data_IF_698218813813
#
_entry.id   IF_698218813813
#
_cell.length_a   1.000
_cell.length_b   1.000
_cell.length_c   1.000
_cell.angle_alpha   90.00
_cell.angle_beta   90.00
_cell.angle_gamma   90.00
#
_symmetry.space_group_name_H-M   'P 1'
#
loop_
_entity.id
_entity.type
_entity.pdbx_description
1 polymer ?
#
# COMPACT_ATOMS: atom_id res chain seq x y z
N UNK A 1 67.59 -47.15 5.99
CA UNK A 1 69.26 -46.85 5.61
C UNK A 1 68.37 -45.85 4.79
N UNK A 2 68.63 -44.42 5.60
CA UNK A 2 70.51 -43.43 4.83
C UNK A 2 69.96 -43.00 3.81
N UNK A 3 70.10 -42.07 3.36
CA UNK A 3 70.64 -40.95 3.94
C UNK A 3 71.40 -39.91 3.67
N UNK A 4 71.55 -38.44 4.19
CA UNK A 4 72.13 -37.27 3.85
C UNK A 4 72.70 -36.84 2.01
N UNK A 5 72.74 -35.38 1.89
CA UNK A 5 73.09 -34.45 1.99
C UNK A 5 72.03 -33.41 0.63
N UNK A 6 72.24 -32.26 0.70
CA UNK A 6 72.37 -31.30 1.57
C UNK A 6 74.00 -30.60 0.90
N UNK A 7 73.74 -28.90 1.30
CA UNK A 7 74.87 -27.62 0.95
C UNK A 7 75.14 -27.70 -0.56
N UNK A 8 75.37 -26.44 -1.44
CA UNK A 8 75.66 -25.13 -0.68
C UNK A 8 74.98 -24.06 -0.80
N UNK A 9 74.66 -23.25 -0.24
CA UNK A 9 75.28 -21.98 0.22
C UNK A 9 75.66 -21.25 -0.83
N UNK A 10 75.50 -19.85 -0.65
CA UNK A 10 75.68 -18.16 0.70
C UNK A 10 74.70 -17.23 0.24
N UNK A 11 74.28 -16.89 1.49
CA UNK A 11 74.63 -15.73 2.57
C UNK A 11 74.49 -14.11 1.67
N UNK A 12 74.34 -13.28 2.00
CA UNK A 12 74.35 -12.35 3.19
C UNK A 12 73.50 -11.32 3.68
N UNK A 13 73.57 -10.52 4.61
CA UNK A 13 73.16 -10.79 6.15
C UNK A 13 72.65 -9.19 6.76
N UNK A 14 71.77 -9.68 7.24
CA UNK A 14 71.65 -9.05 8.88
C UNK A 14 71.82 -7.19 9.30
N UNK A 15 70.66 -6.71 10.12
CA UNK A 15 70.48 -5.42 11.43
C UNK A 15 69.16 -5.76 11.92
N UNK A 16 69.57 -6.08 13.06
CA UNK A 16 68.49 -5.09 13.66
C UNK A 16 68.57 -4.31 14.86
N UNK A 17 68.03 -4.34 15.67
CA UNK A 17 67.20 -4.69 17.19
C UNK A 17 65.72 -4.09 17.41
N UNK A 18 65.48 -5.21 18.32
CA UNK A 18 64.11 -4.57 19.91
C UNK A 18 64.08 -3.74 19.51
N UNK A 19 62.94 -2.77 20.54
CA UNK A 19 62.02 -3.80 21.29
C UNK A 19 60.40 -3.69 21.55
N UNK A 20 60.09 -4.49 22.40
CA UNK A 20 58.26 -4.49 22.13
C UNK A 20 57.60 -3.14 23.52
N UNK A 21 56.16 -2.96 23.38
CA UNK A 21 54.85 -2.86 24.00
C UNK A 21 53.90 -3.16 22.98
N UNK A 22 53.20 -3.54 23.08
CA UNK A 22 51.98 -3.64 22.58
C UNK A 22 50.47 -2.81 23.10
N UNK A 23 49.11 -3.08 22.90
CA UNK A 23 48.93 -3.36 21.63
C UNK A 23 47.07 -2.84 21.89
N UNK A 24 46.71 -2.30 20.46
CA UNK A 24 45.90 -1.94 19.95
C UNK A 24 44.58 -2.41 19.09
N UNK A 25 43.66 -2.85 19.14
CA UNK A 25 42.56 -3.54 17.85
C UNK A 25 42.13 -2.83 17.01
N UNK A 26 41.59 -3.83 15.43
CA UNK A 26 40.84 -3.45 15.23
C UNK A 26 40.26 -5.07 14.72
N UNK A 27 39.26 -5.43 14.76
CA UNK A 27 38.59 -6.67 14.16
C UNK A 27 37.91 -6.20 12.82
N UNK A 28 37.91 -6.80 11.28
CA UNK A 28 37.14 -6.05 10.36
C UNK A 28 35.92 -6.96 10.26
N UNK A 29 34.63 -6.25 10.68
CA UNK A 29 33.86 -7.34 10.82
C UNK A 29 33.25 -7.20 9.50
N UNK A 30 32.66 -7.71 8.46
CA UNK A 30 32.26 -7.91 7.26
C UNK A 30 30.59 -7.43 7.70
N UNK A 31 30.00 -6.32 6.81
CA UNK A 31 29.24 -5.76 6.96
C UNK A 31 27.72 -6.09 6.34
N UNK A 32 27.18 -7.05 6.89
CA UNK A 32 25.74 -8.14 5.74
C UNK A 32 24.95 -7.02 5.09
N UNK A 33 24.21 -7.35 4.36
CA UNK A 33 23.23 -6.15 3.50
C UNK A 33 22.09 -6.02 4.46
N UNK A 34 21.75 -5.55 5.68
CA UNK A 34 20.40 -5.16 6.08
C UNK A 34 19.74 -3.93 5.92
N UNK A 35 20.20 -3.06 4.72
CA UNK A 35 19.96 -1.55 4.57
C UNK A 35 17.90 -1.30 4.04
N UNK A 36 17.66 -1.82 3.25
CA UNK A 36 16.46 -1.57 2.33
C UNK A 36 15.23 -1.66 3.39
N UNK A 37 15.23 -3.01 4.20
CA UNK A 37 13.83 -3.50 5.18
C UNK A 37 13.80 -2.52 6.41
N UNK A 38 14.77 -2.46 7.13
CA UNK A 38 14.67 -1.11 8.11
C UNK A 38 14.37 -0.06 7.88
N UNK A 39 14.90 0.64 6.66
CA UNK A 39 15.01 2.00 6.18
C UNK A 39 13.36 2.06 5.53
N UNK A 40 12.53 1.54 5.04
CA UNK A 40 11.05 1.41 4.81
C UNK A 40 10.68 1.16 6.26
N UNK A 41 10.32 0.34 6.79
CA UNK A 41 10.06 0.61 8.45
C UNK A 41 10.29 1.61 9.54
N UNK A 42 11.20 2.20 9.45
CA UNK A 42 11.64 3.87 9.67
C UNK A 42 10.95 4.97 9.04
N UNK A 43 10.52 4.73 7.75
CA UNK A 43 9.83 5.93 7.34
C UNK A 43 8.69 6.07 7.70
N UNK A 44 7.78 4.94 7.79
CA UNK A 44 6.27 5.04 8.41
C UNK A 44 5.76 5.39 9.74
N UNK A 45 6.85 5.11 10.44
CA UNK A 45 6.12 4.89 12.20
C UNK A 45 7.06 6.67 12.57
N UNK A 46 7.71 7.49 11.79
CA UNK A 46 8.07 8.88 12.21
C UNK A 46 7.63 9.90 11.82
N UNK A 47 6.49 9.72 10.59
CA UNK A 47 5.90 10.94 10.04
C UNK A 47 4.44 11.05 10.99
N UNK A 48 3.79 10.17 11.17
CA UNK A 48 2.26 9.78 11.63
C UNK A 48 2.17 10.48 13.01
N UNK A 49 3.37 10.98 13.66
CA UNK A 49 3.51 11.65 14.97
C UNK A 49 3.52 13.17 14.81
N UNK A 50 3.56 14.00 13.55
CA UNK A 50 4.09 14.87 13.82
C UNK A 50 3.19 15.56 12.17
N UNK A 51 2.16 14.58 11.87
CA UNK A 51 1.02 15.43 10.62
C UNK A 51 0.00 16.25 11.27
N UNK A 52 -0.34 17.75 11.12
CA UNK A 52 -1.28 17.95 11.00
C UNK A 52 -2.59 16.93 11.41
N UNK A 53 -3.54 17.16 12.20
CA UNK A 53 -5.37 16.89 12.27
C UNK A 53 -5.72 17.74 11.49
N UNK A 54 -6.83 16.97 10.63
CA UNK A 54 -7.63 17.97 9.90
C UNK A 54 -9.22 17.34 9.78
N UNK A 55 -9.79 17.86 9.56
CA UNK A 55 -11.43 18.01 9.17
C UNK A 55 -11.80 17.38 7.83
N UNK A 56 -12.79 16.69 7.54
CA UNK A 56 -13.49 16.86 6.27
C UNK A 56 -13.85 18.29 5.60
N UNK A 57 -14.04 19.15 6.72
CA UNK A 57 -14.88 20.24 6.41
C UNK A 57 -13.58 21.59 6.03
N UNK A 58 -12.57 21.04 7.25
CA UNK A 58 -11.52 21.58 6.96
C UNK A 58 -10.89 21.72 5.25
N UNK A 59 -10.25 20.58 5.00
CA UNK A 59 -9.89 20.29 3.93
C UNK A 59 -10.85 20.98 2.54
N UNK A 60 -12.45 20.72 2.82
CA UNK A 60 -13.42 21.30 1.56
C UNK A 60 -12.99 22.79 1.69
N UNK A 61 -12.78 23.36 2.27
CA UNK A 61 -12.85 24.43 2.99
C UNK A 61 -11.60 25.24 2.34
N UNK A 62 -10.59 24.22 2.28
CA UNK A 62 -9.03 24.70 1.36
C UNK A 62 -9.54 24.94 -0.10
N UNK A 63 -10.63 24.86 -0.81
CA UNK A 63 -10.75 25.51 -1.74
C UNK A 63 -9.51 24.69 -3.20
N UNK A 64 -8.69 24.18 -2.76
CA UNK A 64 -7.43 23.57 -3.97
C UNK A 64 -7.41 21.91 -3.54
N UNK A 65 -6.86 21.86 -4.72
CA UNK A 65 -6.19 20.40 -4.68
C UNK A 65 -5.52 20.02 -3.56
N UNK A 66 -6.37 18.60 -2.81
CA UNK A 66 -5.48 18.15 -1.50
C UNK A 66 -4.64 16.97 -1.91
N UNK A 67 -3.49 17.28 -0.75
CA UNK A 67 -2.12 16.81 -1.15
C UNK A 67 -2.28 15.15 -0.44
N UNK A 68 -1.65 14.37 -0.57
CA UNK A 68 -0.94 13.51 -0.05
C UNK A 68 -1.42 12.86 1.39
N UNK A 69 -0.45 13.93 2.44
CA UNK A 69 -0.53 14.16 3.78
C UNK A 69 -1.92 14.73 4.44
N UNK A 70 -2.46 15.49 3.37
CA UNK A 70 -3.91 15.84 4.29
C UNK A 70 -4.41 14.66 4.02
N UNK A 71 -4.81 13.89 3.25
CA UNK A 71 -5.48 12.50 3.52
C UNK A 71 -5.31 11.90 4.29
N UNK A 72 -3.68 11.51 4.80
CA UNK A 72 -3.16 10.86 5.79
C UNK A 72 -3.12 11.76 6.93
N UNK A 73 -3.89 12.42 7.37
CA UNK A 73 -4.11 13.55 8.59
C UNK A 73 -5.72 13.18 9.25
N UNK A 74 -6.22 13.05 8.11
CA UNK A 74 -7.92 12.49 8.71
C UNK A 74 -8.27 11.84 9.65
N UNK A 75 -9.00 12.08 10.82
CA UNK A 75 -9.58 11.10 11.55
C UNK A 75 -10.52 10.09 11.34
N UNK A 76 -11.73 10.62 10.79
CA UNK A 76 -12.90 9.90 10.30
C UNK A 76 -12.80 9.35 9.14
N UNK A 77 -13.58 8.67 8.58
CA UNK A 77 -14.00 8.60 6.93
C UNK A 77 -14.07 9.64 6.28
N UNK A 78 -14.36 10.66 5.75
CA UNK A 78 -15.16 11.38 4.43
C UNK A 78 -16.67 10.77 4.40
N UNK A 79 -17.52 11.82 4.99
CA UNK A 79 -19.05 11.62 4.37
C UNK A 79 -19.35 11.63 3.27
N UNK A 80 -18.04 12.16 1.74
CA UNK A 80 -18.97 12.19 0.63
C UNK A 80 -17.45 12.40 -0.19
N UNK A 81 -17.27 12.61 -1.11
CA UNK A 81 -15.97 12.62 -2.22
C UNK A 81 -15.17 13.91 -1.94
N UNK A 82 -13.93 13.64 -2.07
CA UNK A 82 -12.90 14.72 -1.87
C UNK A 82 -12.79 15.07 -3.40
N UNK A 83 -12.82 14.66 -4.60
CA UNK A 83 -12.82 14.79 -5.78
C UNK A 83 -14.11 14.68 -6.64
N UNK A 84 -14.28 15.51 -7.80
CA UNK A 84 -15.43 15.02 -8.81
C UNK A 84 -14.92 13.83 -9.71
N UNK A 85 -15.62 13.18 -10.58
CA UNK A 85 -15.55 12.98 -11.36
C UNK A 85 -14.96 12.90 -12.92
N UNK A 86 -14.91 14.67 -13.34
CA UNK A 86 -14.27 14.90 -14.21
C UNK A 86 -12.72 15.71 -13.76
N UNK A 87 -12.05 15.44 -12.63
CA UNK A 87 -11.02 15.34 -12.04
C UNK A 87 -10.20 13.83 -13.00
N UNK A 88 -10.96 13.05 -13.68
CA UNK A 88 -10.27 11.98 -14.33
C UNK A 88 -9.63 12.05 -15.39
N UNK A 89 -9.10 13.18 -15.71
CA UNK A 89 -7.66 13.52 -16.57
C UNK A 89 -6.65 12.71 -16.97
N UNK A 90 -7.04 11.48 -16.75
CA UNK A 90 -5.99 9.77 -17.43
C UNK A 90 -7.17 9.21 -17.88
N UNK A 91 -8.12 9.18 -17.71
CA UNK A 91 -9.07 7.99 -18.12
C UNK A 91 -8.59 6.73 -17.10
N UNK A 92 -8.55 7.16 -15.98
CA UNK A 92 -7.70 5.76 -14.90
C UNK A 92 -9.72 5.24 -14.81
N UNK A 93 -9.39 3.50 -15.27
CA UNK A 93 -10.62 2.70 -14.90
C UNK A 93 -10.39 1.37 -14.53
N UNK A 94 -10.78 1.06 -13.24
CA UNK A 94 -10.76 -0.53 -12.53
C UNK A 94 -11.87 -0.56 -13.16
N UNK A 95 -11.23 -2.15 -14.29
CA UNK A 95 -11.84 -3.22 -14.60
C UNK A 95 -11.90 -4.76 -14.06
N UNK A 96 -11.40 -5.33 -12.74
CA UNK A 96 -11.35 -6.00 -12.06
C UNK A 96 -10.63 -5.87 -11.03
N UNK A 97 -11.19 -6.78 -9.82
CA UNK A 97 -10.23 -6.56 -8.79
C UNK A 97 -11.11 -8.14 -8.05
N UNK A 98 -9.59 -8.57 -7.24
CA UNK A 98 -9.79 -10.28 -6.49
C UNK A 98 -9.25 -10.17 -5.30
N UNK A 99 -9.41 -10.27 -4.19
CA UNK A 99 -8.57 -10.72 -2.98
C UNK A 99 -8.85 -12.23 -2.74
N UNK A 100 -7.65 -12.41 -2.31
CA UNK A 100 -6.94 -14.30 -1.88
C UNK A 100 -6.23 -13.68 -0.39
N UNK A 101 -6.65 -14.98 0.08
CA UNK A 101 -5.65 -15.31 1.68
C UNK A 101 -4.06 -15.39 0.74
N UNK A 102 -3.59 -14.94 1.27
CA UNK A 102 -1.77 -15.73 0.55
C UNK A 102 -1.84 -17.12 1.27
N UNK A 103 -2.46 -17.37 2.56
CA UNK A 103 -1.38 -18.56 3.52
C UNK A 103 -2.32 -19.95 2.80
N UNK A 104 -3.63 -19.80 2.42
CA UNK A 104 -4.40 -21.06 1.68
C UNK A 104 -4.88 -21.23 0.18
N UNK A 105 -4.42 -19.82 -0.02
CA UNK A 105 -4.71 -19.34 -1.79
C UNK A 105 -6.46 -19.09 -2.22
N UNK A 106 -7.32 -19.50 -1.39
CA UNK A 106 -8.34 -18.97 -1.18
C UNK A 106 -9.00 -17.48 -2.04
N UNK A 107 -9.81 -17.56 -2.61
CA UNK A 107 -10.35 -16.21 -3.47
C UNK A 107 -11.23 -15.91 -2.30
N UNK A 108 -11.18 -14.91 -1.63
CA UNK A 108 -12.27 -14.56 -0.79
C UNK A 108 -13.17 -13.51 -1.19
N UNK A 109 -13.17 -12.67 -2.55
CA UNK A 109 -13.92 -11.47 -3.33
C UNK A 109 -13.45 -11.60 -4.72
N UNK A 110 -14.31 -11.85 -5.69
CA UNK A 110 -13.77 -11.01 -7.59
C UNK A 110 -14.89 -10.66 -7.46
N UNK A 111 -14.51 -9.10 -8.07
CA UNK A 111 -15.80 -8.63 -9.51
C UNK A 111 -14.65 -8.44 -10.76
N UNK A 112 -15.47 -8.09 -11.64
CA UNK A 112 -15.27 -7.68 -13.13
C UNK A 112 -16.23 -6.68 -13.33
N UNK A 113 -15.99 -5.63 -14.26
CA UNK A 113 -17.05 -5.17 -14.62
C UNK A 113 -17.45 -5.99 -16.28
N UNK A 114 -18.84 -5.79 -16.68
CA UNK A 114 -19.08 -6.50 -17.72
C UNK A 114 -18.40 -6.01 -19.28
N UNK A 115 -17.89 -7.04 -19.90
CA UNK A 115 -17.46 -6.31 -21.27
C UNK A 115 -17.87 -5.70 -22.11
N UNK A 116 -19.07 -5.35 -21.75
CA UNK A 116 -19.70 -4.78 -23.10
C UNK A 116 -20.12 -3.45 -22.50
N UNK A 117 -19.58 -2.44 -22.23
CA UNK A 117 -19.26 -1.50 -21.90
C UNK A 117 -18.77 -0.53 -22.85
N UNK A 118 -18.74 -0.67 -24.23
CA UNK A 118 -17.97 0.24 -25.34
C UNK A 118 -17.96 1.41 -25.32
N UNK A 119 -18.01 2.57 -25.71
CA UNK A 119 -17.94 4.08 -25.41
C UNK A 119 -18.50 4.93 -26.38
N UNK A 120 -19.33 3.97 -27.07
CA UNK A 120 -20.18 4.08 -28.18
C UNK A 120 -21.73 4.49 -27.88
N UNK A 121 -22.18 3.53 -27.37
CA UNK A 121 -23.52 3.46 -26.57
C UNK A 121 -23.41 4.11 -25.49
N UNK A 122 -22.95 5.54 -24.90
CA UNK A 122 -23.46 6.27 -24.08
C UNK A 122 -24.11 7.56 -24.16
N UNK A 123 -24.19 8.10 -25.61
CA UNK A 123 -25.63 9.05 -26.37
C UNK A 123 -26.69 8.77 -25.89
N UNK A 124 -27.79 7.31 -25.93
CA UNK A 124 -29.19 7.53 -25.76
C UNK A 124 -29.29 6.32 -25.11
N UNK A 125 -29.31 6.73 -23.15
CA UNK A 125 -30.83 6.47 -22.24
C UNK A 125 -30.67 7.47 -21.29
N UNK A 126 -31.87 8.37 -21.41
CA UNK A 126 -32.66 9.42 -20.92
C UNK A 126 -32.86 8.82 -19.27
N UNK A 127 -32.06 8.51 -18.76
CA UNK A 127 -32.80 7.80 -17.40
C UNK A 127 -31.38 8.21 -16.02
N UNK A 128 -31.33 9.45 -15.64
CA UNK A 128 -31.07 9.92 -14.20
C UNK A 128 -29.62 8.64 -13.29
N UNK A 129 -28.79 8.42 -14.76
CA UNK A 129 -27.21 7.73 -14.64
C UNK A 129 -26.54 7.92 -12.99
N UNK A 130 -27.19 7.68 -11.54
CA UNK A 130 -26.32 7.65 -11.05
C UNK A 130 -24.75 7.91 -11.03
N UNK A 131 -24.15 9.16 -10.63
CA UNK A 131 -22.74 9.61 -11.04
C UNK A 131 -21.81 9.06 -10.21
N UNK A 132 -22.21 8.45 -8.87
CA UNK A 132 -21.94 7.59 -7.98
C UNK A 132 -21.30 6.30 -7.98
N UNK A 133 -22.09 5.52 -9.36
CA UNK A 133 -22.21 4.09 -10.04
C UNK A 133 -20.86 3.97 -9.79
N UNK A 134 -20.70 2.53 -9.41
CA UNK A 134 -18.96 1.80 -9.49
C UNK A 134 -17.62 2.10 -8.74
N UNK A 135 -18.20 4.08 -7.72
CA UNK A 135 -17.65 3.97 -6.74
C UNK A 135 -17.97 3.36 -5.31
N UNK A 136 -19.24 2.83 -5.19
CA UNK A 136 -19.17 2.08 -4.11
C UNK A 136 -18.97 0.51 -4.66
N UNK A 137 -19.02 -0.32 -3.15
CA UNK A 137 -18.57 -1.75 -2.88
C UNK A 137 -18.40 -1.74 -1.50
N UNK A 138 -19.70 -2.82 -1.40
CA UNK A 138 -20.58 -3.52 -0.13
C UNK A 138 -19.55 -4.46 -0.31
N UNK A 139 -18.56 -5.16 0.84
CA UNK A 139 -18.12 -6.68 0.98
C UNK A 139 -19.15 -7.19 1.92
N UNK A 140 -18.80 -8.48 1.46
CA UNK A 140 -19.73 -9.55 3.04
C UNK A 140 -18.65 -10.17 3.03
N UNK A 141 -18.46 -10.73 4.02
CA UNK A 141 -17.02 -11.59 4.04
C UNK A 141 -17.64 -12.59 5.83
N UNK A 142 -17.01 -13.65 6.23
CA UNK A 142 -17.03 -14.08 7.38
C UNK A 142 -16.43 -13.56 8.39
N UNK A 143 -16.31 -14.01 9.83
CA UNK A 143 -15.48 -13.43 10.83
C UNK A 143 -14.25 -14.11 11.09
N UNK A 144 -13.84 -14.84 9.77
CA UNK A 144 -12.59 -15.54 9.40
C UNK A 144 -11.55 -14.22 8.88
N UNK A 145 -12.17 -13.16 8.00
CA UNK A 145 -11.69 -12.65 7.56
C UNK A 145 -10.86 -11.87 8.40
N UNK A 146 -11.22 -11.43 10.25
CA UNK A 146 -10.44 -10.19 10.81
C UNK A 146 -9.22 -10.93 11.59
N UNK A 147 -9.60 -12.07 11.09
CA UNK A 147 -8.25 -13.10 11.38
C UNK A 147 -6.99 -13.17 10.48
N UNK A 148 -7.41 -12.94 9.05
CA UNK A 148 -6.08 -13.49 8.13
C UNK A 148 -4.78 -12.26 8.64
N UNK A 149 -3.64 -12.79 8.35
CA UNK A 149 -2.45 -12.40 8.53
C UNK A 149 -1.56 -11.25 7.21
N UNK A 150 -2.15 -11.80 6.14
CA UNK A 150 -2.17 -11.43 5.13
C UNK A 150 -2.59 -12.10 3.60
N UNK A 151 -3.44 -11.03 2.93
CA UNK A 151 -4.43 -11.43 2.17
C UNK A 151 -3.88 -10.42 0.63
N UNK A 152 -3.85 -11.33 -0.46
CA UNK A 152 -3.09 -10.80 -1.95
C UNK A 152 -4.14 -10.04 -2.58
N UNK A 153 -4.64 -9.07 -3.03
CA UNK A 153 -5.42 -8.25 -3.39
C UNK A 153 -4.75 -7.49 -5.58
N UNK A 154 -5.19 -8.38 -6.65
CA UNK A 154 -4.96 -7.84 -7.40
C UNK A 154 -5.93 -7.12 -8.51
N UNK A 155 -5.52 -5.89 -8.93
CA UNK A 155 -6.51 -4.98 -9.28
C UNK A 155 -5.73 -5.32 -11.05
N UNK A 156 -7.00 -5.24 -12.05
CA UNK A 156 -6.12 -4.52 -13.53
C UNK A 156 -7.73 -3.33 -13.40
N UNK A 157 -6.82 -2.56 -14.23
CA UNK A 157 -7.18 -1.13 -14.62
C UNK A 157 -6.48 -0.57 -15.92
N UNK A 158 -7.74 0.07 -16.98
CA UNK A 158 -7.36 0.51 -18.02
C UNK A 158 -6.40 2.47 -17.67
N UNK A 159 -5.86 2.69 -18.47
CA UNK A 159 -5.24 4.33 -18.76
C UNK A 159 -5.22 4.52 -20.24
N UNK A 160 -6.03 5.83 -20.05
CA UNK A 160 -5.85 6.63 -21.38
C UNK A 160 -4.69 7.27 -22.01
N UNK A 161 -4.93 7.61 -22.88
CA UNK A 161 -3.79 9.12 -23.93
C UNK A 161 -2.91 9.31 -22.88
N UNK A 162 -2.91 9.38 -21.77
CA UNK A 162 -1.96 10.64 -20.61
C UNK A 162 -1.32 9.45 -20.16
N UNK A 163 0.44 9.52 -20.02
CA UNK A 163 1.20 8.86 -19.27
C UNK A 163 0.96 9.07 -17.65
N UNK A 164 0.65 7.84 -17.02
CA UNK A 164 0.30 8.09 -15.21
C UNK A 164 2.05 7.99 -14.72
N UNK A 165 2.76 8.86 -14.27
CA UNK A 165 3.64 9.15 -13.14
C UNK A 165 3.57 9.05 -12.19
N UNK A 166 4.62 7.89 -11.17
CA UNK A 166 4.58 8.07 -9.48
C UNK A 166 2.83 7.87 -9.28
N UNK A 167 2.14 7.14 -9.99
CA UNK A 167 0.56 6.64 -9.47
C UNK A 167 0.92 5.64 -8.27
N UNK A 168 0.21 6.34 -7.26
CA UNK A 168 0.06 5.92 -6.01
C UNK A 168 -1.35 5.69 -5.62
N UNK A 169 -1.73 4.53 -4.38
CA UNK A 169 -2.84 4.57 -3.56
C UNK A 169 -2.89 5.00 -2.33
N UNK A 170 -3.38 5.34 -2.05
CA UNK A 170 -3.89 5.84 0.11
C UNK A 170 -5.02 5.21 0.68
N UNK A 171 -4.87 4.01 1.46
CA UNK A 171 -6.30 3.13 1.34
C UNK A 171 -6.10 3.08 2.96
N UNK A 172 -7.14 3.97 3.52
CA UNK A 172 -7.20 4.13 5.02
C UNK A 172 -8.43 3.64 5.53
N UNK A 173 -8.60 2.56 6.52
CA UNK A 173 -9.66 1.18 7.38
C UNK A 173 -9.65 2.50 8.33
N UNK A 174 -11.12 2.33 8.48
CA UNK A 174 -11.48 3.02 10.04
C UNK A 174 -12.90 1.78 10.52
N UNK A 175 -13.46 2.06 11.85
CA UNK A 175 -14.25 1.50 12.27
C UNK A 175 -14.59 2.26 13.59
N UNK A 176 -15.91 2.88 13.36
CA UNK A 176 -16.26 3.64 14.58
C UNK A 176 -15.83 5.59 14.79
N UNK A 177 -15.27 5.54 13.17
CA UNK A 177 -14.32 6.69 13.30
C UNK A 177 -12.66 6.81 13.55
N UNK A 178 -12.83 5.84 14.06
CA UNK A 178 -10.79 5.54 14.44
C UNK A 178 -10.29 4.77 13.11
N UNK A 179 -9.30 5.03 12.93
CA UNK A 179 -8.17 4.87 12.40
C UNK A 179 -7.68 2.87 12.56
N UNK A 180 -7.92 2.15 11.82
CA UNK A 180 -7.81 0.94 11.71
C UNK A 180 -5.93 0.97 11.44
N UNK A 181 -6.02 1.12 10.45
CA UNK A 181 -4.84 0.89 9.04
C UNK A 181 -4.91 1.80 8.08
N UNK A 182 -3.80 2.35 8.42
CA UNK A 182 -3.14 3.04 6.96
C UNK A 182 -2.44 2.14 5.47
N UNK A 183 -3.15 1.63 4.69
CA UNK A 183 -2.19 0.99 3.58
C UNK A 183 -1.75 2.45 2.55
N UNK A 184 -0.33 2.02 2.00
CA UNK A 184 0.01 3.33 1.21
C UNK A 184 0.73 2.41 -0.11
N UNK A 185 0.41 2.02 -1.17
CA UNK A 185 1.27 1.57 -2.08
C UNK A 185 1.61 2.31 -3.51
N UNK A 186 2.81 2.16 -4.24
CA UNK A 186 2.64 3.35 -5.13
C UNK A 186 2.65 1.84 -6.20
N UNK A 187 1.79 2.18 -7.36
CA UNK A 187 1.69 1.62 -8.52
C UNK A 187 3.44 1.95 -9.84
N UNK A 188 3.46 3.28 -9.36
CA UNK A 188 4.98 3.69 -9.81
C UNK A 188 4.25 4.07 -11.83
N UNK A 189 4.53 4.05 -12.71
CA UNK A 189 4.62 3.91 -13.89
C UNK A 189 3.47 3.06 -14.62
N UNK A 190 2.27 4.06 -14.84
CA UNK A 190 1.36 3.22 -16.26
C UNK A 190 1.48 3.67 -17.27
N UNK A 191 1.38 2.47 -18.32
CA UNK A 191 1.49 3.03 -20.15
C UNK A 191 0.77 3.35 -20.02
N UNK A 192 0.57 4.32 -21.10
CA UNK A 192 -0.80 4.98 -21.71
C UNK A 192 -1.52 3.93 -22.86
N UNK A 193 -2.83 3.95 -22.64
CA UNK A 193 -3.63 3.35 -24.06
C UNK A 193 -3.09 1.76 -23.77
N UNK A 194 -3.28 1.46 -22.74
CA UNK A 194 -2.40 -0.21 -22.13
C UNK A 194 -3.85 -0.09 -20.68
N UNK A 195 -3.82 -1.68 -20.81
CA UNK A 195 -4.26 -2.48 -19.51
C UNK A 195 -3.50 -2.50 -18.47
N UNK A 196 -3.45 -2.50 -17.21
CA UNK A 196 -2.18 -2.53 -16.35
C UNK A 196 -2.77 -3.29 -15.06
N UNK A 197 -2.19 -4.65 -14.44
CA UNK A 197 -2.29 -5.57 -13.28
C UNK A 197 -1.31 -5.28 -12.83
N UNK A 198 -1.75 -5.13 -11.50
CA UNK A 198 -0.77 -4.73 -10.20
C UNK A 198 -1.39 -5.63 -9.13
N UNK A 199 -0.51 -5.97 -8.04
CA UNK A 199 -0.92 -6.94 -6.86
C UNK A 199 -0.60 -6.16 -5.63
N UNK A 200 -1.21 -5.75 -4.72
CA UNK A 200 -0.97 -5.13 -3.34
C UNK A 200 -1.02 -6.48 -2.56
N UNK A 201 0.04 -6.38 -1.57
CA UNK A 201 -0.15 -7.32 -0.03
C UNK A 201 -0.27 -6.51 0.80
N UNK A 202 -1.34 -6.87 1.97
CA UNK A 202 -1.79 -5.91 2.80
C UNK A 202 -1.35 -7.55 3.87
N UNK A 203 -0.57 -6.33 4.46
CA UNK A 203 -0.36 -7.55 6.47
C UNK A 203 -1.28 -6.68 7.21
N UNK A 204 -2.07 -7.57 7.51
CA UNK A 204 -3.43 -7.02 8.54
C UNK A 204 -2.73 -6.46 9.59
N UNK A 205 -3.43 -5.63 10.51
CA UNK A 205 -3.15 -5.50 12.03
C UNK A 205 -4.14 -6.71 12.66
N UNK A 206 -2.93 -7.14 13.37
CA UNK A 206 -3.76 -8.32 14.82
C UNK A 206 -4.20 -6.88 15.48
N UNK A 207 -5.73 -7.62 15.34
CA UNK A 207 -7.20 -7.04 15.71
C UNK A 207 -7.74 -7.35 17.60
N UNK A 208 -7.45 -6.89 18.34
CA UNK A 208 -8.06 -7.41 19.87
C UNK A 208 -9.38 -8.61 19.84
N UNK A 209 -9.85 -9.54 20.45
CA UNK A 209 -11.03 -10.15 20.46
C UNK A 209 -12.00 -9.48 20.61
N UNK A 210 -11.69 -8.40 21.70
CA UNK A 210 -13.02 -7.52 22.07
C UNK A 210 -13.44 -6.55 20.60
N UNK A 211 -12.18 -6.19 19.86
CA UNK A 211 -12.35 -5.33 18.77
C UNK A 211 -13.46 -5.81 17.29
N UNK A 212 -12.73 -7.64 17.35
CA UNK A 212 -13.44 -8.36 16.46
C UNK A 212 -14.86 -8.78 16.61
N UNK A 213 -15.14 -8.43 17.90
CA UNK A 213 -16.37 -9.06 18.25
C UNK A 213 -17.32 -7.90 17.98
N UNK A 214 -16.83 -6.70 18.23
CA UNK A 214 -17.70 -5.26 17.87
C UNK A 214 -17.84 -4.74 16.77
N UNK A 215 -16.58 -5.51 15.66
CA UNK A 215 -16.47 -5.28 14.05
C UNK A 215 -17.80 -6.45 13.47
N UNK A 216 -18.06 -7.48 14.40
CA UNK A 216 -19.24 -8.45 14.01
C UNK A 216 -20.58 -8.34 14.49
N UNK A 217 -20.63 -7.39 15.33
CA UNK A 217 -22.09 -7.28 16.07
C UNK A 217 -22.58 -5.77 15.36
N UNK A 218 -21.54 -4.87 14.72
CA UNK A 218 -21.86 -3.92 14.11
C UNK A 218 -21.32 -3.85 12.66
N UNK A 219 -21.81 -4.69 12.09
CA UNK A 219 -22.13 -4.40 10.56
C UNK A 219 -22.02 -3.12 10.20
N UNK A 220 -21.23 -3.11 8.93
CA UNK A 220 -21.43 -1.40 8.01
C UNK A 220 -20.46 -0.34 8.98
N UNK A 221 -20.10 -0.31 10.02
CA UNK A 221 -19.61 0.44 10.86
C UNK A 221 -18.20 0.67 10.60
N UNK A 222 -17.43 -0.51 10.08
CA UNK A 222 -16.50 -0.64 9.64
C UNK A 222 -16.49 0.08 8.10
N UNK A 223 -15.19 1.39 7.73
CA UNK A 223 -15.01 2.07 6.33
C UNK A 223 -14.03 2.28 5.69
N UNK A 224 -13.71 2.29 4.67
CA UNK A 224 -12.71 2.69 3.72
C UNK A 224 -12.35 3.79 3.24
N UNK A 225 -11.72 4.77 2.82
CA UNK A 225 -11.22 5.89 2.18
C UNK A 225 -9.87 5.29 1.31
N UNK A 226 -10.54 5.14 0.04
CA UNK A 226 -9.44 4.87 -1.10
C UNK A 226 -9.18 6.92 -1.15
N UNK A 227 -7.57 6.65 -1.62
CA UNK A 227 -7.76 7.86 -2.61
C UNK A 227 -6.63 7.88 -3.86
N UNK A 228 -6.57 7.88 -4.87
CA UNK A 228 -5.40 8.10 -5.48
C UNK A 228 -5.12 9.38 -5.48
N UNK A 229 -3.56 8.47 -5.91
CA UNK A 229 -2.52 10.48 -5.80
C UNK A 229 -1.80 10.04 -7.32
N UNK A 230 -1.46 11.31 -7.99
CA UNK A 230 -0.39 11.82 -8.67
C UNK A 230 0.83 12.75 -8.74
N UNK A 231 1.56 12.31 -8.23
CA UNK A 231 2.98 13.28 -7.89
C UNK A 231 2.63 13.98 -6.40
N UNK A 232 2.46 15.35 -6.50
CA UNK A 232 1.72 15.68 -4.97
C UNK A 232 0.90 15.98 -4.81
N UNK A 233 -0.44 15.70 -5.71
CA UNK A 233 -1.69 15.91 -5.52
C UNK A 233 -2.72 14.49 -5.55
N UNK A 234 -3.76 14.78 -4.35
CA UNK A 234 -4.70 13.48 -4.59
C UNK A 234 -5.43 13.81 -5.67
N UNK A 235 -5.81 12.71 -6.49
CA UNK A 235 -5.92 13.09 -7.99
C UNK A 235 -7.04 11.38 -7.80
N UNK A 236 -8.55 12.01 -8.03
CA UNK A 236 -9.64 11.26 -8.06
C UNK A 236 -10.12 9.93 -7.23
N UNK A 237 -10.80 9.23 -7.34
CA UNK A 237 -11.62 8.25 -6.72
C UNK A 237 -10.83 7.93 -5.23
N UNK A 238 -11.70 8.65 -4.46
CA UNK A 238 -12.27 8.09 -3.69
C UNK A 238 -13.21 7.24 -3.94
N UNK A 239 -12.73 5.34 -3.93
CA UNK A 239 -13.72 5.09 -3.42
C UNK A 239 -14.39 4.85 -2.16
N UNK A 240 -15.79 5.35 -2.26
CA UNK A 240 -16.18 5.10 -1.08
C UNK A 240 -16.77 4.03 -1.00
N UNK A 241 -15.47 2.85 -1.00
CA UNK A 241 -15.74 1.68 0.12
C UNK A 241 -16.25 1.84 1.34
N UNK A 242 -17.29 2.32 1.67
CA UNK A 242 -17.82 2.02 3.02
C UNK A 242 -17.57 0.56 2.93
N UNK A 243 -16.40 0.06 3.44
CA UNK A 243 -16.16 -1.44 3.91
C UNK A 243 -16.78 -2.14 4.64
N UNK A 244 -18.18 -2.16 4.39
CA UNK A 244 -19.63 -2.72 4.49
C UNK A 244 -19.67 -4.17 4.96
N UNK A 245 -18.61 -4.40 6.29
CA UNK A 245 -18.25 -6.23 6.42
C UNK A 245 -19.86 -6.33 7.39
N UNK A 246 -20.36 -6.81 5.93
CA UNK A 246 -21.31 -7.78 6.45
C UNK A 246 -20.84 -9.21 6.95
N UNK A 247 -20.78 -9.40 8.56
CA UNK A 247 -19.75 -10.35 9.13
C UNK A 247 -21.16 -11.24 9.42
N UNK A 248 -21.27 -12.42 8.44
CA UNK A 248 -22.26 -12.99 8.62
C UNK A 248 -22.11 -13.48 9.66
N UNK A 249 -23.32 -14.00 10.66
CA UNK A 249 -23.05 -14.67 11.81
C UNK A 249 -23.52 -16.54 11.49
N UNK A 250 -22.90 -17.11 11.85
CA UNK A 250 -23.31 -18.68 11.79
C UNK A 250 -24.37 -19.12 12.70
#
# INVERSE_FOLDING_TARGET
MSGSNSRNKTAATVKGPDTDIGPTANSRERKSGGGVLKRLKSRRNQTDKQRPVITEEELRALGRHITPDEVLGLRAVTRDYLCKPEDNVYNIDFTRFKIRDLETGTVLFEIAKPHNCDPEDEEEENGDVDTSAGRFVRYQFTPAFLRLRTVGATVEFTVGDRPVNSFRMIERHYFQDKVLKNFDFDFGFCIPNSCNTCEHIYEFPQLPEDLICLMVEHPYETRVAISLVKGHSVTKRLYRGNLELYMIPK
#
